data_IF_036167657968
#
_entry.id   IF_036167657968
#
_cell.length_a   1.000
_cell.length_b   1.000
_cell.length_c   1.000
_cell.angle_alpha   90.00
_cell.angle_beta   90.00
_cell.angle_gamma   90.00
#
_symmetry.space_group_name_H-M   'P 1'
#
loop_
_entity.id
_entity.type
_entity.pdbx_description
1 polymer ?
#
# COMPACT_ATOMS: atom_id res chain seq x y z
N UNK A 1 -3.40 11.58 39.64
CA UNK A 1 -3.11 10.39 38.88
C UNK A 1 -1.50 10.04 38.43
N UNK A 2 -1.15 8.93 39.30
CA UNK A 2 0.13 8.08 39.37
C UNK A 2 0.41 8.05 37.63
N UNK A 3 1.61 8.38 37.13
CA UNK A 3 2.24 8.04 35.87
C UNK A 3 2.68 6.70 35.76
N UNK A 4 2.73 5.52 36.55
CA UNK A 4 2.78 4.67 36.70
C UNK A 4 2.38 3.43 36.19
N UNK A 5 0.82 3.73 35.83
CA UNK A 5 0.02 2.68 35.52
C UNK A 5 -0.03 2.51 34.19
N UNK A 6 0.96 3.47 33.17
CA UNK A 6 0.11 3.47 31.87
C UNK A 6 0.94 2.24 31.72
N UNK A 7 0.06 1.41 30.51
CA UNK A 7 0.73 0.50 29.72
C UNK A 7 1.08 0.62 28.59
N UNK A 8 2.49 -0.31 28.90
CA UNK A 8 3.79 -0.18 27.65
C UNK A 8 3.40 -0.25 26.33
N UNK A 9 2.39 -1.18 26.57
CA UNK A 9 1.99 -1.16 25.07
C UNK A 9 1.35 -0.44 24.24
N UNK A 10 0.72 0.26 24.50
CA UNK A 10 -0.18 1.43 24.33
C UNK A 10 0.68 2.52 23.31
N UNK A 11 1.98 2.46 24.71
CA UNK A 11 2.94 3.77 23.70
C UNK A 11 3.63 3.23 22.71
N UNK A 12 3.97 1.69 22.91
CA UNK A 12 5.03 1.32 21.85
C UNK A 12 3.98 1.00 20.53
N UNK A 13 2.88 0.81 20.56
CA UNK A 13 1.88 0.62 19.18
C UNK A 13 1.82 1.85 19.36
N UNK A 14 1.86 2.90 19.46
CA UNK A 14 1.63 4.10 19.20
C UNK A 14 2.63 4.99 18.50
N UNK A 15 4.08 4.59 19.11
CA UNK A 15 4.68 5.27 18.42
C UNK A 15 4.98 4.73 17.33
N UNK A 16 5.40 3.39 16.89
CA UNK A 16 4.58 2.45 15.29
C UNK A 16 3.88 3.26 14.79
N UNK A 17 2.70 3.48 15.37
CA UNK A 17 1.66 3.86 14.26
C UNK A 17 2.18 4.97 13.91
N UNK A 18 2.63 6.46 14.42
CA UNK A 18 2.86 7.47 14.05
C UNK A 18 4.33 7.30 13.05
N UNK A 19 4.96 6.32 13.23
CA UNK A 19 6.40 6.24 12.42
C UNK A 19 5.97 5.99 10.97
N UNK A 20 5.32 4.49 10.98
CA UNK A 20 4.54 3.79 10.11
C UNK A 20 3.69 4.79 8.77
N UNK A 21 2.31 5.12 10.08
CA UNK A 21 1.46 6.15 9.59
C UNK A 21 2.07 7.57 8.38
N UNK A 22 3.19 8.00 8.78
CA UNK A 22 3.80 9.33 8.66
C UNK A 22 4.76 8.73 6.95
N UNK A 23 4.80 7.45 7.62
CA UNK A 23 5.86 6.67 5.85
C UNK A 23 5.14 6.84 5.19
N UNK A 24 4.20 6.00 5.37
CA UNK A 24 2.70 5.43 4.35
C UNK A 24 2.09 6.89 4.18
N UNK A 25 1.66 7.34 4.73
CA UNK A 25 1.35 8.93 4.37
C UNK A 25 2.19 9.53 2.99
N UNK A 26 3.26 9.32 3.38
CA UNK A 26 4.43 10.32 1.95
C UNK A 26 4.46 9.69 0.67
N UNK A 27 4.47 7.95 1.08
CA UNK A 27 4.17 7.11 0.06
C UNK A 27 2.92 7.12 -0.45
N UNK A 28 1.62 7.04 -0.22
CA UNK A 28 0.90 7.19 -0.98
C UNK A 28 0.22 8.58 -1.23
N UNK A 29 0.51 9.45 -0.81
CA UNK A 29 0.63 11.01 -1.54
C UNK A 29 1.43 11.10 -2.51
N UNK A 30 2.86 10.32 -2.75
CA UNK A 30 3.63 10.31 -3.78
C UNK A 30 3.05 10.05 -4.55
N UNK A 31 2.21 8.46 -4.53
CA UNK A 31 1.92 7.84 -5.74
C UNK A 31 0.61 8.26 -6.23
N UNK A 32 -0.08 8.90 -5.54
CA UNK A 32 -1.15 10.14 -5.75
C UNK A 32 -0.44 11.15 -6.54
N UNK A 33 0.22 11.24 -6.60
CA UNK A 33 0.76 12.75 -6.93
C UNK A 33 1.33 12.35 -8.43
N UNK A 34 2.13 11.27 -8.44
CA UNK A 34 2.59 10.72 -9.67
C UNK A 34 1.40 10.33 -11.29
N UNK A 35 0.34 9.96 -10.43
CA UNK A 35 -0.82 9.52 -11.03
C UNK A 35 -1.49 10.79 -11.76
N UNK A 36 -1.43 11.39 -10.96
CA UNK A 36 -2.42 12.82 -11.06
C UNK A 36 -1.49 13.55 -12.05
N UNK A 37 -0.07 14.06 -11.89
CA UNK A 37 1.10 14.65 -12.74
C UNK A 37 1.14 13.72 -14.37
N UNK A 38 1.76 12.58 -14.30
CA UNK A 38 2.32 11.85 -15.09
C UNK A 38 1.28 11.98 -16.52
N UNK A 39 0.10 11.44 -15.73
CA UNK A 39 -0.90 10.91 -16.78
C UNK A 39 -0.39 9.79 -17.00
N UNK A 40 -1.51 8.21 -17.06
CA UNK A 40 -1.49 7.59 -18.33
C UNK A 40 -0.68 8.28 -19.82
N UNK A 41 0.38 8.35 -20.26
CA UNK A 41 0.58 8.90 -21.58
C UNK A 41 0.06 7.65 -22.61
N UNK A 42 -1.19 8.57 -23.56
CA UNK A 42 -1.64 7.38 -24.54
C UNK A 42 -0.72 7.10 -25.34
N UNK A 43 0.16 6.13 -24.90
CA UNK A 43 0.89 5.42 -26.43
C UNK A 43 0.00 4.60 -26.25
N UNK A 44 -0.52 5.43 -27.83
CA UNK A 44 -0.77 4.29 -28.76
C UNK A 44 0.71 3.97 -29.61
N UNK A 45 -0.06 3.36 -30.39
CA UNK A 45 1.28 2.73 -31.04
C UNK A 45 1.59 3.04 -32.26
N UNK A 46 1.23 4.31 -32.58
CA UNK A 46 1.62 5.92 -33.34
C UNK A 46 2.59 6.16 -32.30
N UNK A 47 2.85 6.49 -31.15
CA UNK A 47 3.67 7.06 -30.48
C UNK A 47 4.72 6.38 -29.60
N UNK A 48 4.62 5.20 -30.22
CA UNK A 48 5.65 4.55 -29.27
C UNK A 48 7.36 5.04 -30.34
N UNK A 49 8.48 5.24 -29.39
CA UNK A 49 9.54 4.98 -30.20
C UNK A 49 10.14 4.11 -30.49
N UNK A 50 10.51 3.89 -32.10
CA UNK A 50 10.89 3.22 -33.01
C UNK A 50 11.91 2.15 -32.11
N UNK A 51 11.34 0.37 -31.72
CA UNK A 51 12.17 -0.20 -31.44
C UNK A 51 13.10 -0.33 -31.80
N UNK A 52 14.48 -0.39 -31.06
CA UNK A 52 15.47 -0.27 -31.56
C UNK A 52 15.89 -2.39 -32.07
N UNK A 53 15.87 -2.15 -33.27
CA UNK A 53 16.15 -3.88 -33.89
C UNK A 53 17.60 -3.93 -34.72
N UNK A 54 18.86 -3.75 -33.85
CA UNK A 54 20.33 -3.90 -34.65
C UNK A 54 19.72 -4.93 -35.71
N UNK A 55 20.73 -4.79 -36.97
CA UNK A 55 20.94 -5.89 -38.13
C UNK A 55 21.72 -6.65 -38.00
N UNK A 56 22.53 -6.53 -37.11
CA UNK A 56 23.84 -7.73 -36.55
C UNK A 56 22.75 -8.60 -35.75
N UNK A 57 22.52 -8.21 -34.43
CA UNK A 57 21.66 -9.18 -33.53
C UNK A 57 20.50 -9.88 -34.35
N UNK A 58 19.56 -9.04 -35.21
CA UNK A 58 19.30 -10.05 -35.93
C UNK A 58 19.14 -11.50 -36.61
N UNK A 59 20.42 -11.09 -37.53
CA UNK A 59 21.26 -12.06 -38.14
C UNK A 59 21.79 -12.98 -36.91
N UNK A 60 21.94 -12.99 -36.15
CA UNK A 60 22.44 -14.23 -35.04
C UNK A 60 21.24 -14.73 -34.58
N UNK A 61 20.19 -14.38 -34.36
CA UNK A 61 18.80 -14.65 -33.95
C UNK A 61 17.99 -15.12 -35.02
N UNK A 62 18.10 -14.84 -36.17
CA UNK A 62 17.01 -15.28 -37.42
C UNK A 62 16.19 -14.58 -37.76
N UNK A 63 15.62 -13.70 -36.83
CA UNK A 63 14.78 -12.27 -37.29
C UNK A 63 14.48 -11.87 -37.87
N UNK A 64 13.76 -11.23 -38.46
CA UNK A 64 13.32 -10.57 -39.62
C UNK A 64 13.01 -8.94 -38.61
N UNK A 65 13.21 -8.08 -39.37
CA UNK A 65 13.16 -6.88 -38.98
C UNK A 65 11.63 -6.69 -38.28
N UNK A 66 10.61 -7.21 -39.40
CA UNK A 66 9.31 -7.22 -39.26
C UNK A 66 9.10 -7.93 -38.02
N UNK A 67 9.89 -8.89 -37.56
CA UNK A 67 9.18 -10.15 -36.30
C UNK A 67 10.07 -9.47 -35.02
N UNK A 68 11.02 -8.37 -35.07
CA UNK A 68 11.78 -7.62 -33.96
C UNK A 68 10.59 -6.75 -33.50
N UNK A 69 10.38 -5.96 -34.72
CA UNK A 69 9.13 -4.93 -34.35
C UNK A 69 7.85 -5.64 -33.90
N UNK A 70 7.29 -6.36 -34.30
CA UNK A 70 5.91 -7.00 -33.89
C UNK A 70 6.55 -7.38 -32.57
N UNK A 71 7.32 -8.28 -31.93
CA UNK A 71 7.93 -8.96 -30.85
C UNK A 71 8.11 -7.79 -29.76
N UNK A 72 8.64 -6.68 -30.18
CA UNK A 72 8.95 -5.75 -29.44
C UNK A 72 7.45 -4.57 -29.01
N UNK A 73 6.68 -5.08 -30.00
CA UNK A 73 5.21 -4.02 -29.68
C UNK A 73 4.38 -5.08 -28.64
N UNK A 74 4.46 -6.64 -29.25
CA UNK A 74 3.82 -7.22 -28.18
C UNK A 74 4.29 -7.30 -26.91
N UNK A 75 5.72 -7.51 -26.52
CA UNK A 75 6.07 -7.19 -25.02
C UNK A 75 5.68 -5.87 -24.41
N UNK A 76 6.14 -5.10 -25.46
CA UNK A 76 5.35 -3.96 -24.47
C UNK A 76 4.14 -3.53 -24.50
N UNK A 77 2.90 -4.04 -25.17
CA UNK A 77 1.93 -4.07 -24.61
C UNK A 77 1.51 -5.10 -23.85
N UNK A 78 1.73 -6.46 -23.51
CA UNK A 78 1.60 -7.49 -22.16
C UNK A 78 2.36 -6.47 -21.09
N UNK A 79 3.52 -6.03 -21.24
CA UNK A 79 4.17 -5.13 -20.53
C UNK A 79 3.82 -4.16 -19.68
N UNK A 80 3.20 -3.18 -20.24
CA UNK A 80 2.61 -1.77 -20.29
C UNK A 80 1.21 -1.84 -19.76
N UNK A 81 0.34 -3.19 -20.55
CA UNK A 81 -1.35 -3.10 -20.15
C UNK A 81 -1.25 -2.92 -18.93
N UNK A 82 -1.48 -1.80 -18.65
CA UNK A 82 -2.95 -1.51 -17.62
C UNK A 82 -4.34 -1.65 -17.92
N UNK A 83 -5.33 -1.95 -17.53
CA UNK A 83 -6.88 -2.09 -17.60
C UNK A 83 -6.44 -0.70 -17.16
N UNK A 84 -7.68 -0.49 -18.38
CA UNK A 84 -8.52 1.50 -18.60
C UNK A 84 -8.42 2.06 -17.19
N UNK A 85 -9.52 0.93 -15.95
CA UNK A 85 -9.82 1.05 -14.46
C UNK A 85 -8.83 1.37 -13.91
N UNK A 86 -7.28 0.93 -14.16
CA UNK A 86 -6.41 0.57 -12.94
C UNK A 86 -5.99 2.11 -12.53
N UNK A 87 -6.04 3.00 -13.11
CA UNK A 87 -4.94 4.48 -12.92
C UNK A 87 -6.27 4.85 -12.05
N UNK A 88 -7.74 5.26 -12.32
CA UNK A 88 -8.53 5.74 -11.38
C UNK A 88 -9.09 4.72 -10.12
N UNK A 89 -8.76 3.55 -9.83
CA UNK A 89 -9.02 3.00 -9.03
C UNK A 89 -7.44 2.75 -7.88
N UNK A 90 -6.73 3.13 -8.90
CA UNK A 90 -5.39 3.06 -7.77
C UNK A 90 -4.78 4.57 -7.15
N UNK A 91 -5.31 5.44 -7.89
CA UNK A 91 -5.96 7.25 -7.77
C UNK A 91 -6.37 7.39 -5.75
N UNK A 92 -7.56 6.42 -6.37
CA UNK A 92 -8.92 6.82 -5.19
C UNK A 92 -8.41 5.62 -4.20
N UNK A 93 -7.90 4.76 -3.90
CA UNK A 93 -6.88 3.84 -3.20
C UNK A 93 -5.71 4.80 -2.48
N UNK A 94 -4.92 5.41 -2.99
CA UNK A 94 -3.52 6.10 -2.51
C UNK A 94 -4.50 7.38 -2.26
N UNK A 95 -5.36 7.59 -2.22
CA UNK A 95 -6.07 9.35 -1.79
C UNK A 95 -6.89 8.30 -0.24
N UNK A 96 -7.37 7.66 -0.53
CA UNK A 96 -7.90 7.21 1.07
C UNK A 96 -7.39 6.42 1.68
N UNK A 97 -5.85 6.11 1.07
CA UNK A 97 -4.64 5.22 1.99
C UNK A 97 -4.26 6.46 3.07
N UNK A 98 -3.83 7.49 2.16
CA UNK A 98 -3.25 8.30 2.51
C UNK A 98 -3.95 9.59 3.92
N UNK A 99 -5.39 9.17 3.61
CA UNK A 99 -6.43 9.75 4.85
C UNK A 99 -6.09 8.99 5.95
N UNK A 100 -6.48 7.20 5.52
CA UNK A 100 -6.27 6.50 6.75
C UNK A 100 -4.46 6.51 7.54
N UNK A 101 -3.69 6.57 6.69
CA UNK A 101 -2.37 6.77 6.91
C UNK A 101 -2.08 8.16 8.09
N UNK A 102 -2.54 9.25 7.96
CA UNK A 102 -3.12 10.11 8.62
C UNK A 102 -3.84 9.97 10.04
N UNK A 103 -5.09 9.39 9.81
CA UNK A 103 -5.55 9.08 10.91
C UNK A 103 -5.16 8.46 11.59
N UNK A 104 -4.04 6.81 11.41
CA UNK A 104 -3.27 6.55 11.72
C UNK A 104 -2.23 7.09 13.00
N UNK A 105 -1.61 8.12 12.32
CA UNK A 105 -0.98 9.01 13.15
C UNK A 105 -1.50 9.35 14.17
N UNK A 106 -2.59 10.25 13.86
CA UNK A 106 -3.19 10.69 14.93
C UNK A 106 -3.69 9.73 15.91
N UNK A 107 -3.97 8.77 15.45
CA UNK A 107 -4.61 7.65 16.95
C UNK A 107 -3.28 7.07 17.52
N UNK A 108 -1.86 7.16 17.01
CA UNK A 108 -1.17 7.02 17.30
C UNK A 108 -0.63 7.82 18.60
N UNK A 109 -0.71 8.95 18.16
CA UNK A 109 -0.73 10.23 18.75
C UNK A 109 -1.11 10.10 20.02
N UNK A 110 -2.41 10.11 20.05
CA UNK A 110 -3.76 9.92 21.22
C UNK A 110 -3.36 8.38 21.88
N UNK A 111 -2.44 7.39 21.43
CA UNK A 111 -2.13 6.17 21.97
C UNK A 111 -1.38 6.37 23.37
N UNK A 112 -0.25 6.98 22.72
CA UNK A 112 1.18 7.72 23.56
C UNK A 112 0.46 8.66 24.44
N UNK A 113 -0.62 9.66 24.45
CA UNK A 113 -1.22 10.23 25.43
C UNK A 113 -2.04 9.56 25.94
N UNK A 114 -2.26 8.39 26.43
CA UNK A 114 -3.26 8.01 26.93
C UNK A 114 -4.60 8.04 26.82
N UNK A 115 -5.48 8.62 25.35
CA UNK A 115 -6.66 9.18 25.57
C UNK A 115 -7.38 7.63 25.73
N UNK A 116 -8.49 7.66 26.40
CA UNK A 116 -9.11 6.04 26.83
C UNK A 116 -10.43 5.72 25.17
N UNK A 117 -9.96 6.85 24.29
CA UNK A 117 -11.00 6.62 23.32
C UNK A 117 -9.85 5.94 22.07
N UNK A 118 -8.73 6.43 22.42
CA UNK A 118 -7.81 6.02 21.42
C UNK A 118 -7.26 4.09 21.01
N UNK A 119 -7.46 3.17 22.37
CA UNK A 119 -7.56 2.17 22.23
C UNK A 119 -8.70 1.38 21.01
N UNK A 120 -9.95 1.89 21.25
CA UNK A 120 -11.10 1.97 20.43
C UNK A 120 -10.91 2.24 18.98
N UNK A 121 -10.41 3.24 18.71
CA UNK A 121 -10.24 4.16 17.75
C UNK A 121 -9.23 3.35 16.63
N UNK A 122 -8.08 2.68 17.36
CA UNK A 122 -6.62 1.89 16.86
C UNK A 122 -7.18 0.87 16.38
N UNK A 123 -8.44 -0.11 16.52
CA UNK A 123 -8.35 -1.39 15.81
C UNK A 123 -9.89 -1.00 14.43
N UNK A 124 -10.20 0.13 14.52
CA UNK A 124 -11.02 -0.11 13.21
C UNK A 124 -10.17 1.10 12.12
N UNK A 125 -9.00 1.80 12.54
CA UNK A 125 -8.36 2.07 11.50
C UNK A 125 -7.27 1.42 11.00
N UNK A 126 -6.68 0.79 11.94
CA UNK A 126 -5.61 -0.57 11.56
C UNK A 126 -6.23 -1.66 10.61
N UNK A 127 -7.65 -1.70 11.26
CA UNK A 127 -8.40 -2.67 10.12
C UNK A 127 -8.65 -2.20 8.65
N UNK A 128 -8.90 -0.92 8.69
CA UNK A 128 -9.52 -0.20 7.83
C UNK A 128 -8.09 -0.06 6.95
N UNK A 129 -6.81 -0.01 7.45
CA UNK A 129 -5.62 0.19 6.53
C UNK A 129 -5.36 -0.98 6.22
N UNK A 130 -5.37 -2.46 6.79
CA UNK A 130 -5.68 -3.60 6.53
C UNK A 130 -6.44 -3.91 5.40
N UNK A 131 -7.96 -3.59 5.36
CA UNK A 131 -8.87 -4.13 4.12
C UNK A 131 -8.35 -3.44 2.99
N UNK A 132 -7.44 -1.86 3.14
CA UNK A 132 -7.42 -1.46 1.70
C UNK A 132 -6.30 -1.73 1.46
N UNK A 133 -5.16 -2.35 1.88
CA UNK A 133 -4.14 -3.55 1.32
C UNK A 133 -5.01 -4.53 0.73
N UNK A 134 -6.02 -5.67 1.25
CA UNK A 134 -6.42 -6.72 0.23
C UNK A 134 -6.71 -6.35 -0.81
N UNK A 135 -7.91 -5.04 -0.67
CA UNK A 135 -8.09 -4.56 -2.20
C UNK A 135 -7.62 -3.77 -2.91
N UNK A 136 -6.41 -3.47 -2.51
CA UNK A 136 -4.90 -3.22 -3.35
C UNK A 136 -4.35 -4.02 -4.12
N UNK A 137 -4.46 -5.38 -2.89
CA UNK A 137 -3.61 -6.57 -3.66
C UNK A 137 -4.96 -7.06 -5.17
N UNK A 138 -6.05 -7.31 -4.89
CA UNK A 138 -6.73 -7.51 -5.67
C UNK A 138 -6.75 -6.76 -6.98
N UNK A 139 -6.80 -5.44 -6.96
CA UNK A 139 -6.94 -4.28 -7.87
C UNK A 139 -5.22 -4.90 -8.96
N UNK A 140 -3.87 -5.29 -7.96
CA UNK A 140 -2.90 -5.44 -8.75
C UNK A 140 -2.66 -7.08 -9.50
N UNK A 141 -3.10 -7.81 -8.37
CA UNK A 141 -3.24 -9.29 -8.86
C UNK A 141 -3.64 -9.15 -10.45
N UNK A 142 -5.28 -8.22 -10.51
CA UNK A 142 -5.73 -8.25 -11.49
C UNK A 142 -5.23 -7.32 -12.82
N UNK A 143 -4.10 -6.76 -12.57
CA UNK A 143 -3.30 -6.12 -13.64
C UNK A 143 -2.23 -6.74 -14.53
N UNK A 144 -1.26 -5.91 -15.28
CA UNK A 144 -0.64 -6.65 -16.28
C UNK A 144 0.51 -7.16 -15.33
N UNK A 145 1.48 -7.95 -16.02
CA UNK A 145 2.80 -8.49 -15.11
C UNK A 145 3.52 -7.48 -14.26
N UNK A 146 3.77 -6.15 -15.08
CA UNK A 146 4.81 -5.41 -15.30
C UNK A 146 4.41 -4.85 -13.47
N UNK A 147 3.41 -4.29 -13.28
CA UNK A 147 2.37 -4.19 -12.60
C UNK A 147 2.46 -4.59 -11.12
N UNK A 148 1.91 -6.13 -11.34
CA UNK A 148 2.30 -7.21 -10.36
C UNK A 148 3.64 -7.49 -10.01
N UNK A 149 4.53 -7.34 -10.49
CA UNK A 149 5.99 -6.95 -10.06
C UNK A 149 6.15 -6.31 -9.21
N UNK A 150 6.15 -4.67 -9.81
CA UNK A 150 6.36 -3.58 -8.62
C UNK A 150 5.89 -3.50 -7.37
N UNK A 151 4.22 -3.90 -7.04
CA UNK A 151 3.26 -3.46 -6.31
C UNK A 151 3.28 -4.70 -4.94
N UNK A 152 3.29 -6.07 -5.59
CA UNK A 152 3.10 -6.75 -4.92
C UNK A 152 3.38 -6.95 -3.57
N UNK A 153 4.46 -7.24 -3.23
CA UNK A 153 5.42 -7.40 -2.75
C UNK A 153 5.17 -6.36 -1.88
N UNK A 154 5.34 -5.15 -2.09
CA UNK A 154 5.26 -3.58 -1.43
C UNK A 154 3.88 -3.93 -0.47
N UNK A 155 2.53 -4.32 -0.83
CA UNK A 155 0.88 -4.46 -0.11
C UNK A 155 0.73 -5.24 0.55
N UNK A 156 1.69 -6.99 0.40
CA UNK A 156 1.73 -7.74 1.35
C UNK A 156 2.81 -7.28 2.18
N UNK A 157 3.66 -6.96 2.56
CA UNK A 157 4.58 -6.11 3.34
C UNK A 157 3.49 -5.40 4.57
N UNK A 158 2.36 -4.38 3.51
CA UNK A 158 2.10 -3.46 4.59
C UNK A 158 0.96 -4.23 5.00
N UNK A 159 0.51 -5.05 4.28
CA UNK A 159 -1.22 -5.89 4.91
C UNK A 159 -0.33 -6.17 5.97
N UNK A 160 0.41 -7.31 6.55
CA UNK A 160 1.42 -7.93 7.49
C UNK A 160 1.43 -7.45 8.40
N UNK A 161 2.30 -5.76 8.41
CA UNK A 161 2.10 -4.52 9.47
C UNK A 161 0.99 -4.33 9.60
N UNK A 162 -0.30 -3.48 9.13
CA UNK A 162 -1.48 -3.20 9.79
C UNK A 162 -2.28 -4.23 10.20
N UNK A 163 -1.92 -5.73 9.68
CA UNK A 163 -2.59 -6.95 10.32
C UNK A 163 -2.08 -7.08 11.70
N UNK A 164 -0.63 -6.71 11.66
CA UNK A 164 0.38 -7.02 13.67
C UNK A 164 -0.02 -5.91 14.14
N UNK A 165 -0.87 -4.65 13.78
CA UNK A 165 -0.87 -3.66 14.42
C UNK A 165 -2.27 -3.88 15.13
N UNK A 166 -3.25 -4.33 13.92
CA UNK A 166 -4.56 -4.47 14.28
C UNK A 166 -4.66 -5.29 15.12
N UNK A 167 -3.88 -6.11 15.71
CA UNK A 167 -3.93 -7.81 16.33
C UNK A 167 -3.02 -7.01 17.99
N UNK A 168 -2.77 -6.50 17.36
CA UNK A 168 -1.77 -5.76 18.58
C UNK A 168 -2.89 -4.87 19.45
N UNK A 169 -3.59 -4.50 18.53
CA UNK A 169 -4.76 -3.18 19.20
C UNK A 169 -6.08 -4.04 20.43
N UNK A 170 -6.03 -4.81 19.79
CA UNK A 170 -7.19 -5.99 20.00
C UNK A 170 -6.44 -6.69 21.34
N UNK A 171 -5.21 -7.31 21.52
CA UNK A 171 -4.88 -7.86 22.44
C UNK A 171 -4.58 -6.84 23.71
N UNK A 172 -3.78 -5.98 23.21
CA UNK A 172 -3.57 -4.90 24.45
C UNK A 172 -5.11 -4.40 24.86
N UNK A 173 -6.10 -4.14 24.16
CA UNK A 173 -7.45 -3.78 24.68
C UNK A 173 -8.42 -4.75 25.82
N UNK A 174 -7.56 -6.41 24.94
CA UNK A 174 -8.46 -7.57 26.02
C UNK A 174 -7.81 -7.87 27.57
N UNK A 175 -6.66 -7.30 27.05
CA UNK A 175 -5.51 -7.51 28.37
C UNK A 175 -6.04 -6.36 29.51
N UNK A 176 -5.88 -4.98 28.99
CA UNK A 176 -6.49 -4.16 30.01
C UNK A 176 -7.89 -4.42 30.42
N UNK A 177 -8.68 -5.28 29.45
CA UNK A 177 -10.69 -5.10 30.34
C UNK A 177 -10.26 -6.27 31.08
N UNK A 178 -9.28 -7.34 31.11
CA UNK A 178 -9.23 -8.52 31.97
C UNK A 178 -8.76 -7.84 33.74
N UNK A 179 -7.69 -7.24 33.43
CA UNK A 179 -6.99 -6.44 34.50
C UNK A 179 -8.03 -5.82 35.32
N UNK A 180 -8.93 -4.75 34.83
CA UNK A 180 -10.02 -4.09 35.08
C UNK A 180 -11.50 -4.69 35.55
N UNK A 181 -11.74 -6.22 35.98
CA UNK A 181 -11.83 -6.98 36.08
C UNK A 181 -11.71 -7.60 37.68
N UNK A 182 -11.94 -7.45 38.78
CA UNK A 182 -11.45 -7.43 39.89
C UNK A 182 -11.92 -9.11 39.81
N UNK A 183 -11.44 -9.89 40.62
CA UNK A 183 -11.61 -11.43 40.90
C UNK A 183 -12.60 -11.10 41.56
N UNK A 184 -13.95 -11.57 41.27
CA UNK A 184 -15.42 -11.97 41.91
C UNK A 184 -15.48 -13.16 42.47
N UNK A 185 -14.35 -12.79 43.96
CA UNK A 185 -14.45 -14.45 44.89
C UNK A 185 -15.35 -13.59 45.71
#
# INVERSE_FOLDING_TARGET
MNTSDTPDWASRLGIIAILLGVLLAAWQANEWMKLAIVGTPPYTIATMPEPDCEKDELVEEGLSLEECRQLAFAVHDISISSPGWFKSFHMALSGAGTVLALLSVFVGIALVDYRRWATAAAIPVFGALALLDVVSFTGVVNSGPLIRQMYLWSILLWFFIHLAMAVGAIVGRQNERAELRPAAT
#
